data_IF_411275136719
#
_entry.id   IF_411275136719
#
_cell.length_a   1.000
_cell.length_b   1.000
_cell.length_c   1.000
_cell.angle_alpha   90.00
_cell.angle_beta   90.00
_cell.angle_gamma   90.00
#
_symmetry.space_group_name_H-M   'P 1'
#
loop_
_entity.id
_entity.type
_entity.pdbx_description
1 polymer ?
2 polymer ?
#
loop_
_entity_poly.entity_id
_entity_poly.type
_entity_poly.pdbx_seq_one_letter_code
_entity_poly.pdbx_strand_id
1 'polyribonucleotide' 'GGACCGAUGGUAGUGUCUUCGGAUGCGAGAGUAGGUC' ?
#
# COMPACT_ATOMS: atom_id res chain seq x y z
N UNK B 1 3.08 -14.71 -7.82
CA UNK B 1 3.01 -13.24 -7.89
C UNK B 1 2.64 -12.67 -6.51
N UNK B 2 3.21 -11.51 -6.17
CA UNK B 2 3.01 -10.83 -4.89
C UNK B 2 1.53 -10.48 -4.69
N UNK B 3 1.03 -9.54 -5.50
CA UNK B 3 -0.36 -9.06 -5.59
C UNK B 3 -0.95 -8.59 -4.25
N UNK B 4 -1.04 -7.26 -4.06
CA UNK B 4 -1.37 -6.66 -2.78
C UNK B 4 -2.82 -6.16 -2.84
N UNK B 5 -3.76 -7.05 -2.52
CA UNK B 5 -5.18 -6.78 -2.64
C UNK B 5 -5.55 -5.61 -1.73
N UNK B 6 -6.05 -4.52 -2.33
CA UNK B 6 -6.43 -3.29 -1.65
C UNK B 6 -7.90 -2.99 -1.99
N UNK B 7 -8.32 -1.75 -1.78
CA UNK B 7 -9.56 -1.14 -2.21
C UNK B 7 -9.30 0.37 -2.26
N UNK B 8 -9.81 1.08 -3.26
CA UNK B 8 -9.59 2.51 -3.41
C UNK B 8 -10.20 3.30 -2.25
N UNK B 9 -9.51 4.36 -1.81
CA UNK B 9 -10.00 5.22 -0.72
C UNK B 9 -9.63 6.68 -0.89
N UNK B 10 -10.48 7.56 -0.33
CA UNK B 10 -10.35 9.02 -0.37
C UNK B 10 -10.57 9.69 1.00
N UNK B 11 -10.91 8.91 2.03
CA UNK B 11 -11.11 9.33 3.43
C UNK B 11 -9.81 9.68 4.19
N UNK B 12 -8.68 9.86 3.49
CA UNK B 12 -7.34 10.05 4.08
C UNK B 12 -7.23 11.11 5.18
N UNK B 13 -8.04 12.18 5.10
CA UNK B 13 -8.09 13.30 6.04
C UNK B 13 -8.23 13.00 7.54
N UNK B 14 -8.39 11.71 7.92
CA UNK B 14 -8.30 11.01 9.21
C UNK B 14 -9.34 9.89 9.30
N UNK B 15 -10.48 10.01 8.60
CA UNK B 15 -11.54 9.01 8.57
C UNK B 15 -11.02 7.62 8.15
N UNK B 16 -10.13 7.58 7.16
CA UNK B 16 -9.44 6.37 6.73
C UNK B 16 -8.48 5.90 7.82
N UNK B 17 -7.69 6.83 8.34
CA UNK B 17 -6.62 6.49 9.27
C UNK B 17 -7.16 5.81 10.53
N UNK B 18 -8.44 6.05 10.88
CA UNK B 18 -9.12 5.45 12.02
C UNK B 18 -9.90 4.18 11.69
N UNK B 19 -10.35 3.94 10.44
CA UNK B 19 -11.04 2.70 10.06
C UNK B 19 -10.01 1.61 9.74
N UNK B 20 -8.94 2.00 9.04
CA UNK B 20 -7.86 1.12 8.69
C UNK B 20 -7.17 0.60 9.95
N UNK B 21 -6.71 1.49 10.84
CA UNK B 21 -6.16 1.02 12.12
C UNK B 21 -7.21 0.28 12.95
N UNK B 22 -8.50 0.59 12.76
CA UNK B 22 -9.54 -0.12 13.52
C UNK B 22 -9.72 -1.58 13.08
N UNK B 23 -9.19 -1.98 11.92
CA UNK B 23 -9.27 -3.34 11.41
C UNK B 23 -7.91 -3.92 11.04
N UNK B 24 -6.80 -3.31 11.49
CA UNK B 24 -5.45 -3.78 11.20
C UNK B 24 -5.12 -3.72 9.69
N UNK B 25 -5.92 -2.99 8.92
CA UNK B 25 -5.57 -2.53 7.59
C UNK B 25 -4.77 -1.24 7.79
N UNK B 26 -4.28 -0.68 6.70
CA UNK B 26 -3.17 0.25 6.70
C UNK B 26 -3.13 0.99 5.35
N UNK B 27 -3.05 2.32 5.33
CA UNK B 27 -3.12 3.07 4.07
C UNK B 27 -1.88 2.89 3.19
N UNK B 28 -2.07 3.12 1.89
CA UNK B 28 -1.01 3.32 0.91
C UNK B 28 -1.41 4.35 -0.15
N UNK B 29 -0.50 4.59 -1.12
CA UNK B 29 -0.74 5.42 -2.32
C UNK B 29 -0.10 4.76 -3.54
N UNK B 30 -0.55 5.18 -4.72
CA UNK B 30 -0.12 4.74 -6.03
C UNK B 30 0.14 6.01 -6.84
N UNK B 31 1.38 6.51 -6.85
CA UNK B 31 1.72 7.82 -7.40
C UNK B 31 2.65 7.78 -8.61
N UNK B 32 3.02 8.97 -9.10
CA UNK B 32 3.88 9.11 -10.25
C UNK B 32 3.13 8.77 -11.52
N UNK B 33 1.89 9.27 -11.59
CA UNK B 33 1.03 9.11 -12.74
C UNK B 33 1.37 10.17 -13.76
N UNK B 34 0.51 11.20 -13.84
CA UNK B 34 0.66 12.43 -14.61
C UNK B 34 -0.58 13.31 -14.44
N UNK B 35 -1.76 12.72 -14.20
CA UNK B 35 -2.96 13.42 -13.81
C UNK B 35 -2.94 13.50 -12.29
N UNK B 36 -3.14 12.36 -11.61
CA UNK B 36 -2.94 12.26 -10.17
C UNK B 36 -2.80 10.79 -9.71
N UNK B 37 -2.29 10.59 -8.48
CA UNK B 37 -2.19 9.31 -7.79
C UNK B 37 -3.51 8.64 -7.40
N UNK B 38 -3.41 7.59 -6.56
CA UNK B 38 -4.55 6.78 -6.12
C UNK B 38 -4.24 6.13 -4.77
N UNK B 39 -4.88 6.62 -3.71
CA UNK B 39 -4.79 6.01 -2.39
C UNK B 39 -5.63 4.73 -2.34
N UNK B 40 -5.11 3.66 -1.70
CA UNK B 40 -5.70 2.34 -1.61
C UNK B 40 -5.49 1.83 -0.17
N UNK B 41 -6.56 1.30 0.43
CA UNK B 41 -6.62 0.63 1.72
C UNK B 41 -6.22 -0.83 1.52
N UNK B 42 -5.18 -1.30 2.22
CA UNK B 42 -4.72 -2.68 2.18
C UNK B 42 -4.38 -3.20 3.56
N UNK B 43 -4.15 -4.50 3.65
CA UNK B 43 -3.80 -5.22 4.85
C UNK B 43 -2.35 -4.93 5.22
N UNK B 44 -2.11 -4.56 6.49
CA UNK B 44 -0.77 -4.36 7.00
C UNK B 44 0.00 -5.68 7.02
N UNK B 45 -0.57 -6.74 7.60
CA UNK B 45 0.15 -7.99 7.81
C UNK B 45 0.47 -8.69 6.49
N UNK B 46 -0.37 -8.47 5.47
CA UNK B 46 -0.04 -8.76 4.08
C UNK B 46 1.19 -7.93 3.72
N UNK B 47 1.07 -6.62 3.44
CA UNK B 47 2.14 -5.82 2.85
C UNK B 47 3.46 -5.88 3.62
N UNK B 48 3.39 -6.12 4.93
CA UNK B 48 4.48 -6.51 5.79
C UNK B 48 5.29 -7.63 5.15
N UNK B 49 4.72 -8.83 4.95
CA UNK B 49 5.38 -9.92 4.22
C UNK B 49 5.85 -9.54 2.81
N UNK B 50 5.27 -8.51 2.18
CA UNK B 50 5.50 -8.21 0.81
C UNK B 50 6.76 -7.35 0.70
N UNK B 51 6.79 -6.12 1.24
CA UNK B 51 8.02 -5.30 1.29
C UNK B 51 9.16 -5.93 2.12
N UNK B 52 8.88 -7.03 2.83
CA UNK B 52 9.84 -7.82 3.56
C UNK B 52 10.73 -8.66 2.64
N UNK B 53 10.54 -8.64 1.30
CA UNK B 53 11.58 -9.08 0.38
C UNK B 53 11.90 -7.95 -0.60
N UNK B 54 13.10 -8.00 -1.18
CA UNK B 54 13.56 -6.95 -2.08
C UNK B 54 12.87 -7.00 -3.44
N UNK B 55 12.39 -8.19 -3.84
CA UNK B 55 11.56 -8.43 -5.00
C UNK B 55 10.33 -7.51 -5.03
N UNK B 56 9.87 -7.04 -3.88
CA UNK B 56 8.68 -6.21 -3.80
C UNK B 56 8.90 -4.79 -4.28
N UNK B 57 10.07 -4.24 -3.93
CA UNK B 57 10.41 -2.89 -4.37
C UNK B 57 11.17 -2.89 -5.69
N UNK B 58 11.91 -3.97 -5.96
CA UNK B 58 12.74 -4.14 -7.14
C UNK B 58 11.91 -4.62 -8.33
N UNK B 59 10.76 -5.26 -8.08
CA UNK B 59 9.86 -5.75 -9.10
C UNK B 59 8.44 -5.24 -8.80
N UNK B 60 7.58 -5.29 -9.81
CA UNK B 60 6.21 -4.79 -9.71
C UNK B 60 5.31 -5.73 -8.89
N UNK B 61 4.30 -5.14 -8.24
CA UNK B 61 3.24 -5.78 -7.47
C UNK B 61 1.90 -5.47 -8.15
N UNK B 62 0.86 -6.28 -7.92
CA UNK B 62 -0.45 -6.08 -8.52
C UNK B 62 -1.47 -5.72 -7.43
N UNK B 63 -1.78 -4.43 -7.25
CA UNK B 63 -2.78 -4.00 -6.29
C UNK B 63 -4.17 -4.30 -6.84
N UNK B 64 -4.86 -5.27 -6.24
CA UNK B 64 -6.19 -5.67 -6.65
C UNK B 64 -7.19 -4.87 -5.81
N UNK B 65 -7.50 -3.65 -6.27
CA UNK B 65 -8.41 -2.72 -5.61
C UNK B 65 -9.83 -3.19 -5.85
N UNK B 66 -10.40 -3.92 -4.89
CA UNK B 66 -11.77 -4.44 -4.98
C UNK B 66 -11.97 -5.31 -6.24
N UNK B 67 -10.90 -5.97 -6.71
CA UNK B 67 -10.91 -6.84 -7.88
C UNK B 67 -10.30 -6.23 -9.14
N UNK B 68 -9.86 -4.96 -9.11
CA UNK B 68 -9.23 -4.29 -10.25
C UNK B 68 -7.73 -4.27 -10.06
N UNK B 69 -6.98 -4.74 -11.05
CA UNK B 69 -5.60 -5.19 -10.88
C UNK B 69 -4.61 -4.13 -11.38
N UNK B 70 -3.89 -3.47 -10.47
CA UNK B 70 -3.09 -2.27 -10.77
C UNK B 70 -1.61 -2.59 -10.59
N UNK B 71 -0.79 -2.36 -11.61
CA UNK B 71 0.64 -2.59 -11.56
C UNK B 71 1.36 -1.38 -11.00
N UNK B 72 2.15 -1.59 -9.94
CA UNK B 72 2.93 -0.57 -9.25
C UNK B 72 4.18 -1.17 -8.58
N UNK B 73 5.19 -0.36 -8.27
CA UNK B 73 6.43 -0.80 -7.62
C UNK B 73 6.69 0.08 -6.42
N UNK B 74 7.05 -0.51 -5.28
CA UNK B 74 7.28 0.23 -4.06
C UNK B 74 8.50 1.14 -4.18
N UNK B 75 8.38 2.34 -3.60
CA UNK B 75 9.33 3.44 -3.84
C UNK B 75 9.72 4.15 -2.53
N UNK B 76 8.87 4.11 -1.51
CA UNK B 76 9.10 4.56 -0.14
C UNK B 76 8.14 3.73 0.72
N UNK B 77 8.68 2.65 1.31
CA UNK B 77 8.09 1.99 2.45
C UNK B 77 8.71 2.64 3.69
N UNK B 78 7.87 2.86 4.71
CA UNK B 78 8.21 3.50 5.97
C UNK B 78 8.01 2.44 7.05
N UNK B 79 9.09 2.09 7.77
CA UNK B 79 9.01 1.17 8.91
C UNK B 79 8.51 1.92 10.15
N UNK B 80 8.05 1.18 11.16
CA UNK B 80 7.79 1.70 12.49
C UNK B 80 9.12 2.16 13.14
N UNK B 81 9.07 3.05 14.14
CA UNK B 81 10.24 3.69 14.72
C UNK B 81 10.99 2.78 15.70
N UNK B 82 10.36 1.74 16.25
CA UNK B 82 11.01 0.75 17.11
C UNK B 82 10.43 -0.65 16.91
N UNK B 83 9.12 -0.75 16.66
CA UNK B 83 8.41 -2.01 16.45
C UNK B 83 8.71 -2.56 15.05
N UNK B 84 8.63 -3.89 14.84
CA UNK B 84 8.85 -4.53 13.54
C UNK B 84 7.58 -4.40 12.67
N UNK B 85 7.13 -3.17 12.40
CA UNK B 85 5.89 -2.87 11.72
C UNK B 85 6.14 -1.78 10.65
N UNK B 86 5.09 -1.20 10.08
CA UNK B 86 5.13 -0.18 9.04
C UNK B 86 4.35 1.06 9.49
N UNK B 87 4.72 2.23 8.99
CA UNK B 87 3.99 3.49 9.13
C UNK B 87 3.16 3.78 7.87
N UNK B 88 3.66 3.42 6.68
CA UNK B 88 3.05 3.73 5.38
C UNK B 88 3.91 3.14 4.28
N UNK B 89 3.28 2.93 3.12
CA UNK B 89 3.94 2.49 1.91
C UNK B 89 3.30 3.22 0.73
N UNK B 90 4.12 3.51 -0.27
CA UNK B 90 3.66 3.92 -1.58
C UNK B 90 4.17 2.96 -2.64
N UNK B 91 3.57 3.07 -3.83
CA UNK B 91 3.99 2.40 -5.03
C UNK B 91 3.94 3.45 -6.13
N UNK B 92 4.68 3.25 -7.23
CA UNK B 92 4.59 4.13 -8.39
C UNK B 92 4.12 3.37 -9.60
N UNK B 93 3.34 4.06 -10.46
CA UNK B 93 2.58 3.54 -11.59
C UNK B 93 3.47 2.73 -12.53
N UNK B 94 3.51 1.41 -12.30
CA UNK B 94 4.13 0.46 -13.21
C UNK B 94 3.26 0.18 -14.45
#
# INVERSE_FOLDING_TARGET
MFTINAEVRKEQGKGASRRLRAANKFPAIIYGGKEAPLAIELDHDKVMNMQAKAEFYSEVLTIVVDGKEIKVKAQDVQRHPYKPKLQHIDFVRA
#
